data_IF_369770207290
#
_entry.id   IF_369770207290
#
_cell.length_a   1.000
_cell.length_b   1.000
_cell.length_c   1.000
_cell.angle_alpha   90.00
_cell.angle_beta   90.00
_cell.angle_gamma   90.00
#
_symmetry.space_group_name_H-M   'P 1'
#
loop_
_entity.id
_entity.type
_entity.pdbx_description
1 polymer ?
#
# COMPACT_ATOMS: atom_id res chain seq x y z
N UNK A 1 -9.97 -17.17 -3.60
CA UNK A 1 -9.56 -16.90 -2.36
C UNK A 1 -9.29 -15.23 -2.67
N UNK A 2 -10.43 -14.97 -1.79
CA UNK A 2 -10.64 -12.80 -1.44
C UNK A 2 -9.57 -12.63 -0.67
N UNK A 3 -8.17 -12.48 -1.02
CA UNK A 3 -7.30 -12.16 -0.14
C UNK A 3 -7.46 -10.42 0.81
N UNK A 4 -7.66 -10.47 1.82
CA UNK A 4 -7.77 -10.13 2.63
C UNK A 4 -7.21 -8.38 2.09
N UNK A 5 -7.33 -7.08 2.00
CA UNK A 5 -7.20 -6.23 1.86
C UNK A 5 -6.06 -5.45 1.97
N UNK A 6 -5.56 -5.63 3.27
CA UNK A 6 -4.15 -5.86 3.54
C UNK A 6 -3.25 -6.56 3.21
N UNK A 7 -3.58 -7.99 3.06
CA UNK A 7 -2.62 -8.76 2.19
C UNK A 7 -2.49 -8.48 0.66
N UNK A 8 -3.22 -7.94 0.15
CA UNK A 8 -2.97 -7.20 -1.48
C UNK A 8 -2.16 -6.08 -1.57
N UNK A 9 -2.43 -4.88 -0.40
CA UNK A 9 -1.73 -3.74 -0.60
C UNK A 9 0.05 -4.14 0.24
N UNK A 10 -0.10 -5.07 1.20
CA UNK A 10 1.17 -5.81 1.67
C UNK A 10 2.09 -6.58 0.78
N UNK A 11 1.23 -7.24 -0.38
CA UNK A 11 2.10 -7.66 -1.93
C UNK A 11 2.71 -6.46 -2.58
N UNK A 12 1.65 -5.32 -2.90
CA UNK A 12 1.97 -4.06 -3.96
C UNK A 12 3.28 -3.84 -3.11
N UNK A 13 3.23 -2.96 -1.84
CA UNK A 13 4.30 -2.49 -1.09
C UNK A 13 5.57 -3.16 -1.50
N UNK A 14 5.54 -4.68 -0.86
CA UNK A 14 6.88 -5.72 -0.68
C UNK A 14 6.98 -6.02 -2.43
N UNK A 15 6.54 -6.12 -3.59
CA UNK A 15 6.93 -6.04 -4.94
C UNK A 15 7.51 -4.41 -5.27
N UNK A 16 7.01 -3.60 -4.90
CA UNK A 16 7.38 -2.01 -5.08
C UNK A 16 9.03 -2.05 -4.93
N UNK A 17 8.94 -2.42 -3.45
CA UNK A 17 10.56 -2.47 -2.75
C UNK A 17 11.40 -3.32 -3.78
N UNK A 18 10.88 -4.57 -4.30
CA UNK A 18 11.86 -5.49 -5.19
C UNK A 18 12.48 -5.12 -6.55
N UNK A 19 11.42 -3.79 -7.17
CA UNK A 19 11.82 -2.72 -7.86
C UNK A 19 12.96 -2.41 -7.80
N UNK A 20 13.21 -1.84 -7.08
CA UNK A 20 13.75 -0.08 -5.85
C UNK A 20 13.22 0.85 -6.00
N UNK A 21 12.01 0.91 -5.90
CA UNK A 21 11.09 2.31 -6.03
C UNK A 21 11.38 3.11 -4.85
N UNK A 22 11.49 4.17 -4.89
CA UNK A 22 11.34 5.15 -3.72
C UNK A 22 10.06 5.13 -3.06
N UNK A 23 10.68 5.76 -1.65
CA UNK A 23 8.97 5.53 -0.94
C UNK A 23 7.52 6.70 -1.89
N UNK A 24 8.12 7.47 -2.45
CA UNK A 24 7.11 8.34 -2.87
C UNK A 24 6.35 7.35 -4.31
N UNK A 25 7.48 6.55 -4.73
CA UNK A 25 6.66 5.80 -6.03
C UNK A 25 6.01 4.83 -5.20
N UNK A 26 6.32 4.00 -4.11
CA UNK A 26 5.71 3.24 -3.20
C UNK A 26 4.12 3.61 -2.94
N UNK A 27 4.59 4.95 -2.15
CA UNK A 27 2.92 5.17 -1.64
C UNK A 27 1.89 5.36 -3.09
N UNK A 28 2.42 6.13 -3.71
CA UNK A 28 1.39 6.59 -5.19
C UNK A 28 1.13 5.21 -6.10
N UNK A 29 1.53 4.47 -5.85
CA UNK A 29 1.34 2.63 -6.85
C UNK A 29 0.43 2.26 -5.66
N UNK A 30 0.32 2.08 -4.37
CA UNK A 30 -0.26 1.46 -3.74
C UNK A 30 -1.54 2.57 -3.56
N UNK A 31 -1.71 3.92 -3.65
CA UNK A 31 -2.87 4.74 -3.66
C UNK A 31 -3.44 4.13 -4.85
N UNK A 32 -3.08 4.29 -6.35
CA UNK A 32 -3.53 4.32 -7.63
C UNK A 32 -4.08 2.73 -7.27
N UNK A 33 -4.08 2.08 -7.29
CA UNK A 33 -4.22 0.77 -7.00
C UNK A 33 -5.88 0.40 -5.96
N UNK A 34 -5.79 1.24 -4.44
CA UNK A 34 -6.59 1.29 -3.44
C UNK A 34 -7.77 2.02 -4.32
N UNK A 35 -7.48 2.94 -4.76
CA UNK A 35 -8.70 3.95 -5.28
C UNK A 35 -9.17 3.22 -6.75
N UNK A 36 -8.04 2.33 -7.52
CA UNK A 36 -9.16 1.66 -8.62
C UNK A 36 -9.84 0.28 -8.09
N UNK A 37 -9.14 0.01 -6.71
CA UNK A 37 -10.13 -1.13 -6.29
C UNK A 37 -11.21 -0.91 -5.16
N UNK A 38 -11.69 0.29 -5.02
CA UNK A 38 -12.41 0.96 -4.07
C UNK A 38 -12.90 2.32 -4.61
N UNK A 39 -13.61 2.40 -5.13
CA UNK A 39 -14.09 4.10 -6.31
C UNK A 39 -14.86 4.86 -5.33
N UNK A 40 -15.09 4.28 -3.95
CA UNK A 40 -15.70 4.80 -3.12
C UNK A 40 -14.73 5.79 -2.16
N UNK A 41 -13.56 5.59 -2.29
CA UNK A 41 -12.62 6.07 -1.39
C UNK A 41 -11.95 7.37 -1.61
N UNK A 42 -12.00 8.48 -0.83
CA UNK A 42 -11.71 9.41 -1.13
C UNK A 42 -10.24 9.51 -1.81
N UNK A 43 -9.17 10.39 -2.33
CA UNK A 43 -8.13 10.31 -2.28
C UNK A 43 -7.04 10.55 -1.14
N UNK A 44 -8.01 11.21 -0.54
CA UNK A 44 -7.09 11.78 1.09
C UNK A 44 -7.33 10.12 2.16
N UNK A 45 -9.18 9.54 2.19
CA UNK A 45 -8.57 8.98 3.10
C UNK A 45 -7.47 7.62 2.42
N UNK A 46 -7.47 7.48 0.75
CA UNK A 46 -6.57 6.27 0.43
C UNK A 46 -5.12 6.73 0.78
N UNK A 47 -4.80 8.41 0.95
CA UNK A 47 -3.90 8.41 1.56
C UNK A 47 -3.32 7.64 3.08
N UNK A 48 -4.16 8.44 3.56
CA UNK A 48 -3.98 8.14 5.10
C UNK A 48 -4.04 5.98 5.33
N UNK A 49 -4.86 5.51 4.74
CA UNK A 49 -4.25 4.05 4.64
C UNK A 49 -2.97 3.34 3.91
N UNK A 50 -2.40 3.54 3.41
CA UNK A 50 -1.23 3.76 2.69
C UNK A 50 -0.46 4.08 3.74
N UNK A 51 -0.67 5.09 4.14
CA UNK A 51 0.73 5.64 5.17
C UNK A 51 0.81 4.76 5.70
N UNK A 52 -0.70 4.19 7.05
CA UNK A 52 -0.52 3.39 7.81
C UNK A 52 0.10 2.10 7.65
N UNK A 53 -0.42 1.43 6.17
CA UNK A 53 -0.31 0.19 6.28
C UNK A 53 1.11 0.04 5.92
N UNK A 54 2.08 0.83 5.40
CA UNK A 54 3.16 1.56 5.09
C UNK A 54 4.18 1.18 6.33
N UNK A 55 3.57 2.12 7.02
CA UNK A 55 4.14 2.31 8.56
C UNK A 55 3.76 0.70 9.63
N UNK A 56 3.54 -0.30 9.14
CA UNK A 56 2.92 -1.35 9.87
C UNK A 56 3.69 -2.46 9.16
N UNK A 57 4.31 -2.51 7.88
CA UNK A 57 4.85 -2.86 7.46
C UNK A 57 6.13 -2.43 7.48
N UNK A 58 7.01 -1.45 7.62
CA UNK A 58 8.26 -1.49 8.18
C UNK A 58 8.68 -1.78 9.65
N UNK A 59 7.48 -2.00 10.61
CA UNK A 59 7.58 -2.18 11.93
C UNK A 59 7.74 -3.62 11.79
N UNK A 60 6.64 -4.06 11.27
CA UNK A 60 7.07 -5.83 11.13
C UNK A 60 8.18 -6.55 10.05
N UNK A 61 8.80 -5.77 9.58
CA UNK A 61 10.33 -5.90 8.39
C UNK A 61 10.94 -5.93 9.83
N UNK A 62 11.58 -4.76 11.06
CA UNK A 62 12.00 -4.71 11.77
C UNK A 62 12.17 -5.28 13.07
N UNK A 63 11.47 -6.40 13.15
CA UNK A 63 11.10 -7.16 14.48
C UNK A 63 11.60 -8.54 13.83
#
# INVERSE_FOLDING_TARGET
MNGSLIEIIGRAIAAARQVGLDYAEECDAARAVLLARDASLTPGAARILVEQLYSQAVADCAA
#
